data_IF_336882732346
#
_entry.id   IF_336882732346
#
_cell.length_a   1.000
_cell.length_b   1.000
_cell.length_c   1.000
_cell.angle_alpha   90.00
_cell.angle_beta   90.00
_cell.angle_gamma   90.00
#
_symmetry.space_group_name_H-M   'P 1'
#
loop_
_entity.id
_entity.type
_entity.pdbx_description
1 polymer ?
#
# COMPACT_ATOMS: atom_id res chain seq x y z
N UNK A 1 -22.65 -23.22 9.12
CA UNK A 1 -23.15 -21.75 8.83
C UNK A 1 -21.85 -20.88 9.22
N UNK A 2 -20.74 -21.45 9.93
CA UNK A 2 -19.16 -20.55 10.07
C UNK A 2 -18.78 -20.18 9.19
N UNK A 3 -18.51 -21.20 8.09
CA UNK A 3 -18.23 -20.76 6.63
C UNK A 3 -18.52 -19.68 6.24
N UNK A 4 -19.79 -19.23 5.87
CA UNK A 4 -20.58 -18.34 5.39
C UNK A 4 -20.47 -16.91 6.30
N UNK A 5 -20.43 -17.18 7.21
CA UNK A 5 -20.49 -15.70 8.16
C UNK A 5 -18.90 -15.36 8.01
N UNK A 6 -17.82 -16.08 7.89
CA UNK A 6 -16.54 -15.82 7.95
C UNK A 6 -16.80 -15.22 6.12
N UNK A 7 -17.08 -15.77 5.28
CA UNK A 7 -16.88 -15.39 3.81
C UNK A 7 -17.83 -14.07 3.69
N UNK A 8 -19.52 -13.92 4.63
CA UNK A 8 -19.93 -12.52 4.51
C UNK A 8 -18.88 -11.45 5.08
N UNK A 9 -18.27 -11.76 6.17
CA UNK A 9 -16.96 -11.03 7.34
C UNK A 9 -15.92 -10.16 5.99
N UNK A 10 -15.52 -11.05 5.45
CA UNK A 10 -14.33 -10.95 4.42
C UNK A 10 -14.77 -10.18 3.43
N UNK A 11 -16.02 -10.27 2.56
CA UNK A 11 -17.00 -9.01 1.88
C UNK A 11 -16.72 -8.05 2.41
N UNK A 12 -17.49 -7.76 3.41
CA UNK A 12 -17.56 -6.57 4.34
C UNK A 12 -16.50 -5.65 4.53
N UNK A 13 -15.53 -6.95 5.10
CA UNK A 13 -13.92 -5.95 4.91
C UNK A 13 -13.35 -5.32 3.87
N UNK A 14 -13.65 -6.11 2.24
CA UNK A 14 -13.23 -5.21 1.07
C UNK A 14 -14.31 -4.32 0.65
N UNK A 15 -15.83 -4.34 1.11
CA UNK A 15 -16.58 -3.12 0.84
C UNK A 15 -16.44 -2.17 1.80
N UNK A 16 -16.45 -2.27 2.91
CA UNK A 16 -16.06 -1.19 4.37
C UNK A 16 -14.55 -0.66 3.34
N UNK A 17 -13.68 -0.79 3.20
CA UNK A 17 -12.78 -0.40 2.75
C UNK A 17 -12.65 0.24 1.52
N UNK A 18 -13.54 -0.02 0.48
CA UNK A 18 -13.77 0.28 -1.04
C UNK A 18 -13.63 1.79 -1.18
N UNK A 19 -14.37 2.60 0.15
CA UNK A 19 -14.84 3.67 0.02
C UNK A 19 -13.79 4.63 0.85
N UNK A 20 -12.98 4.26 1.80
CA UNK A 20 -12.12 4.52 2.70
C UNK A 20 -10.99 5.17 2.11
N UNK A 21 -10.15 4.88 1.49
CA UNK A 21 -9.20 5.54 0.54
C UNK A 21 -9.72 6.36 -0.03
N UNK A 22 -10.69 6.48 -0.35
CA UNK A 22 -11.36 7.78 -1.20
C UNK A 22 -11.13 9.07 -0.37
N UNK A 23 -11.86 8.61 0.91
CA UNK A 23 -12.16 9.89 2.25
C UNK A 23 -11.29 10.59 2.74
N UNK A 24 -10.12 9.06 3.27
CA UNK A 24 -9.03 9.76 3.65
C UNK A 24 -7.98 10.76 2.73
N UNK A 25 -8.42 10.30 1.63
CA UNK A 25 -7.56 10.94 0.38
C UNK A 25 -7.79 12.23 0.09
N UNK A 26 -9.27 12.34 0.29
CA UNK A 26 -10.20 14.01 0.27
C UNK A 26 -9.64 14.91 1.53
N UNK A 27 -9.69 13.58 2.48
CA UNK A 27 -9.23 14.57 3.63
C UNK A 27 -7.86 15.52 3.98
N UNK A 28 -6.85 14.24 3.37
CA UNK A 28 -5.22 14.86 3.46
C UNK A 28 -5.39 16.00 2.45
N UNK A 29 -5.85 15.84 1.61
CA UNK A 29 -6.34 16.81 -0.25
C UNK A 29 -6.82 18.63 0.46
N UNK A 30 -7.50 17.89 1.17
CA UNK A 30 -8.57 19.11 1.93
C UNK A 30 -7.78 20.21 3.13
N UNK A 31 -7.21 19.38 3.98
CA UNK A 31 -5.82 19.51 4.57
C UNK A 31 -4.99 20.54 3.67
N UNK A 32 -4.41 19.83 2.70
CA UNK A 32 -3.29 20.66 2.17
C UNK A 32 -4.03 22.23 1.18
N UNK A 33 -5.17 22.02 0.91
CA UNK A 33 -4.88 23.17 0.31
C UNK A 33 -5.58 24.27 1.09
N UNK A 34 -6.34 23.88 2.23
CA UNK A 34 -7.20 24.75 3.16
C UNK A 34 -5.92 25.68 4.31
N UNK A 35 -5.27 24.88 4.31
CA UNK A 35 -4.00 25.20 6.06
C UNK A 35 -2.95 25.02 5.38
N UNK A 36 -1.61 25.12 4.28
CA UNK A 36 -0.53 23.98 4.15
C UNK A 36 0.48 24.92 4.97
N UNK A 37 0.02 26.06 6.34
CA UNK A 37 1.14 26.71 6.80
C UNK A 37 0.75 25.58 8.03
N UNK A 38 -0.52 24.92 9.15
CA UNK A 38 0.02 24.42 10.12
C UNK A 38 -0.19 22.63 9.94
N UNK A 39 1.88 22.82 10.05
CA UNK A 39 2.68 21.75 10.14
C UNK A 39 1.94 20.39 11.38
N UNK A 40 1.29 21.54 12.54
CA UNK A 40 0.59 20.57 13.51
C UNK A 40 -0.89 19.46 13.36
N UNK A 41 -1.71 20.45 11.93
CA UNK A 41 -2.41 19.68 11.98
C UNK A 41 -1.93 18.81 10.94
N UNK A 42 -1.29 18.94 10.14
CA UNK A 42 -1.11 18.32 8.63
C UNK A 42 -0.05 17.07 9.68
N UNK A 43 0.37 17.11 10.01
CA UNK A 43 0.94 16.19 11.12
C UNK A 43 0.11 14.65 11.82
N UNK A 44 -0.84 15.75 12.66
CA UNK A 44 -1.75 14.97 13.09
C UNK A 44 -3.06 13.79 12.08
N UNK A 45 -3.59 14.85 10.78
CA UNK A 45 -3.98 14.21 9.44
C UNK A 45 -3.01 12.41 9.57
N UNK A 46 -2.16 13.14 9.12
CA UNK A 46 -0.79 12.26 8.38
C UNK A 46 -0.91 10.91 9.88
N UNK A 47 -1.14 10.98 10.40
CA UNK A 47 -0.92 9.99 11.30
C UNK A 47 -2.07 9.60 11.14
N UNK A 48 -3.29 10.10 11.74
CA UNK A 48 -4.52 9.91 11.54
C UNK A 48 -4.59 8.66 10.20
N UNK A 49 -4.45 9.01 8.91
CA UNK A 49 -4.29 8.13 7.52
C UNK A 49 -3.19 7.15 8.10
N UNK A 50 -2.39 6.81 8.45
CA UNK A 50 -1.34 6.05 8.95
C UNK A 50 -2.00 4.78 9.87
N UNK A 51 -2.64 5.12 10.73
CA UNK A 51 -2.90 4.34 11.75
C UNK A 51 -3.93 3.67 11.20
N UNK A 52 -5.14 4.37 10.63
CA UNK A 52 -6.76 3.70 9.46
C UNK A 52 -5.73 2.63 8.59
N UNK A 53 -4.63 3.26 8.18
CA UNK A 53 -3.81 1.96 7.03
C UNK A 53 -3.74 0.65 7.99
N UNK A 54 -2.89 1.07 9.14
CA UNK A 54 -2.58 0.01 9.57
C UNK A 54 -3.43 -0.80 10.35
N UNK A 55 -4.07 -0.53 10.81
CA UNK A 55 -5.36 -0.98 11.94
C UNK A 55 -6.21 -2.10 10.42
N UNK A 56 -6.60 -1.16 9.02
CA UNK A 56 -6.89 -2.01 8.41
C UNK A 56 -6.08 -3.70 7.71
N UNK A 57 -4.72 -3.20 8.13
CA UNK A 57 -3.96 -4.23 7.62
C UNK A 57 -4.19 -5.19 8.32
N UNK A 58 -3.84 -4.94 9.76
CA UNK A 58 -3.99 -5.41 10.91
C UNK A 58 -5.29 -5.87 10.63
N UNK A 59 -6.13 -5.73 10.50
CA UNK A 59 -8.07 -6.79 10.78
C UNK A 59 -7.97 -7.50 9.79
N UNK A 60 -7.56 -7.56 8.24
CA UNK A 60 -7.12 -8.28 7.06
C UNK A 60 -6.43 -9.42 7.59
N UNK A 61 -5.35 -9.29 8.19
CA UNK A 61 -4.45 -10.56 8.73
C UNK A 61 -5.00 -10.95 9.60
N UNK A 62 -6.06 -10.34 10.77
CA UNK A 62 -6.76 -11.47 11.62
C UNK A 62 -7.74 -12.53 11.02
N UNK A 63 -8.53 -11.64 10.03
CA UNK A 63 -9.37 -12.88 9.30
C UNK A 63 -9.04 -13.62 8.25
N UNK A 64 -7.40 -13.12 7.76
CA UNK A 64 -7.17 -14.27 6.79
C UNK A 64 -6.32 -15.15 7.68
N UNK A 65 -6.44 -15.43 8.64
CA UNK A 65 -6.39 -16.84 9.68
C UNK A 65 -6.77 -17.57 9.55
N UNK A 66 -8.59 -17.21 9.67
CA UNK A 66 -9.58 -17.85 9.28
C UNK A 66 -10.17 -18.36 8.23
N UNK A 67 -9.70 -17.54 7.14
CA UNK A 67 -10.39 -18.11 6.03
C UNK A 67 -9.61 -17.23 4.54
N UNK A 68 -8.20 -17.69 4.57
CA UNK A 68 -7.42 -17.33 3.76
C UNK A 68 -7.77 -17.29 2.12
N UNK A 69 -8.42 -18.50 1.73
CA UNK A 69 -8.70 -18.37 0.29
C UNK A 69 -9.62 -17.22 -0.15
N UNK A 70 -10.51 -16.30 0.81
CA UNK A 70 -11.67 -15.64 0.06
C UNK A 70 -10.32 -14.04 0.63
N UNK A 71 -9.25 -13.99 0.99
CA UNK A 71 -8.39 -13.42 1.15
C UNK A 71 -7.64 -13.33 -0.05
N UNK A 72 -7.15 -14.36 -0.63
CA UNK A 72 -5.83 -14.82 -1.63
C UNK A 72 -6.64 -14.56 -2.87
N UNK A 73 -7.52 -15.20 -3.08
CA UNK A 73 -8.20 -14.89 -4.21
C UNK A 73 -9.83 -14.48 -4.14
N UNK A 74 -10.55 -13.00 -4.07
CA UNK A 74 -11.70 -13.05 -3.87
C UNK A 74 -12.85 -13.47 -4.33
N UNK A 75 -14.19 -13.69 -4.08
CA UNK A 75 -14.76 -14.16 -4.92
C UNK A 75 -15.50 -13.51 -5.81
N UNK A 76 -15.93 -11.98 -5.16
CA UNK A 76 -16.31 -11.00 -6.19
C UNK A 76 -15.26 -10.64 -8.04
N UNK A 77 -14.28 -11.31 -7.44
CA UNK A 77 -13.34 -10.84 -8.99
C UNK A 77 -13.60 -11.88 -9.27
N UNK A 78 -13.10 -12.03 -10.91
CA UNK A 78 -12.86 -12.78 -12.03
C UNK A 78 -11.60 -13.57 -11.62
N UNK A 79 -11.38 -14.70 -12.35
CA UNK A 79 -10.51 -15.49 -12.50
C UNK A 79 -9.20 -14.92 -13.30
N UNK A 80 -9.62 -13.92 -13.90
CA UNK A 80 -8.37 -13.28 -14.87
C UNK A 80 -7.92 -12.40 -13.85
N UNK A 81 -9.13 -11.40 -13.27
CA UNK A 81 -8.32 -10.17 -12.51
C UNK A 81 -7.78 -10.65 -11.12
N UNK A 82 -7.84 -12.21 -10.34
CA UNK A 82 -7.42 -12.56 -9.66
C UNK A 82 -6.14 -12.93 -9.87
N UNK A 83 -6.03 -13.66 -11.20
CA UNK A 83 -4.84 -14.08 -11.64
C UNK A 83 -3.39 -12.31 -11.63
N UNK A 84 -4.00 -11.37 -11.63
CA UNK A 84 -2.87 -10.42 -11.89
C UNK A 84 -2.42 -10.35 -10.19
N UNK A 85 -3.56 -9.93 -9.48
CA UNK A 85 -3.41 -10.08 -8.12
C UNK A 85 -2.23 -10.54 -7.51
N UNK A 86 -1.08 -9.89 -6.69
CA UNK A 86 0.06 -10.86 -5.66
C UNK A 86 -0.93 -10.95 -4.39
N UNK A 87 -0.46 -12.12 -4.11
CA UNK A 87 -1.03 -12.69 -2.47
C UNK A 87 -2.15 -11.80 -1.70
N UNK A 88 -3.40 -11.14 -2.57
CA UNK A 88 -4.13 -10.79 -2.06
C UNK A 88 -4.13 -9.47 -2.23
N UNK A 89 -3.76 -8.97 -2.98
CA UNK A 89 -3.69 -7.21 -3.91
C UNK A 89 -2.30 -7.63 -4.72
N UNK A 90 -2.12 -5.87 -4.35
CA UNK A 90 -0.82 -5.16 -5.23
C UNK A 90 0.21 -5.76 -4.77
N UNK A 91 1.42 -5.71 -5.03
CA UNK A 91 2.74 -6.29 -4.85
C UNK A 91 3.17 -4.94 -3.78
N UNK A 92 3.44 -5.12 -2.75
CA UNK A 92 4.22 -3.72 -2.17
C UNK A 92 5.18 -3.02 -2.70
N UNK A 93 6.04 -3.88 -3.06
CA UNK A 93 7.40 -3.09 -3.93
C UNK A 93 6.82 -2.53 -4.90
N UNK A 94 5.74 -2.51 -5.94
CA UNK A 94 5.26 -1.21 -6.47
C UNK A 94 5.11 -0.06 -5.66
N UNK A 95 4.28 0.12 -4.84
CA UNK A 95 3.95 1.44 -3.99
C UNK A 95 5.00 2.12 -3.89
N UNK A 96 6.55 1.15 -3.23
CA UNK A 96 8.05 1.84 -3.26
C UNK A 96 7.98 2.66 -4.59
N UNK A 97 7.75 1.60 -5.85
CA UNK A 97 8.43 2.05 -6.91
C UNK A 97 7.66 3.13 -7.27
N UNK A 98 6.63 3.25 -6.77
CA UNK A 98 5.71 4.72 -7.29
C UNK A 98 5.92 5.96 -6.56
N UNK A 99 6.69 5.71 -5.87
CA UNK A 99 8.02 7.15 -4.73
C UNK A 99 8.52 7.53 -5.52
N UNK A 100 9.33 6.52 -5.92
CA UNK A 100 10.77 6.73 -6.86
C UNK A 100 10.35 7.39 -8.16
N UNK A 101 9.71 6.90 -9.05
CA UNK A 101 9.06 7.43 -10.30
C UNK A 101 8.07 8.96 -9.64
N UNK A 102 7.95 8.96 -9.29
CA UNK A 102 6.97 10.42 -8.64
C UNK A 102 8.18 11.67 -8.24
N UNK A 103 9.58 11.16 -7.39
CA UNK A 103 10.34 11.91 -6.99
C UNK A 103 10.81 12.62 -8.11
N UNK A 104 11.27 11.58 -9.30
CA UNK A 104 11.96 11.38 -10.58
C UNK A 104 10.64 12.82 -11.58
N UNK A 105 9.68 12.39 -11.56
CA UNK A 105 9.04 12.98 -12.34
C UNK A 105 8.44 14.66 -11.56
N UNK A 106 8.48 14.57 -10.33
CA UNK A 106 8.15 16.14 -9.72
C UNK A 106 9.77 16.84 -10.10
N UNK A 107 10.79 16.46 -9.56
CA UNK A 107 12.26 17.01 -9.73
C UNK A 107 12.94 17.01 -11.12
N UNK A 108 12.67 16.40 -11.77
CA UNK A 108 13.19 16.54 -13.56
C UNK A 108 12.50 18.23 -14.05
N UNK A 109 11.57 18.27 -13.85
CA UNK A 109 11.08 19.44 -14.94
C UNK A 109 11.62 20.61 -14.01
N UNK A 110 12.15 20.87 -12.71
CA UNK A 110 12.40 21.52 -11.89
C UNK A 110 13.70 21.85 -11.15
N UNK A 111 14.91 20.66 -11.68
CA UNK A 111 15.78 20.39 -11.72
C UNK A 111 16.94 21.79 -11.23
N UNK A 112 17.25 22.83 -12.34
CA UNK A 112 17.89 23.72 -12.48
C UNK A 112 17.20 24.82 -10.82
N UNK A 113 16.18 25.06 -10.87
CA UNK A 113 15.86 25.49 -9.95
C UNK A 113 15.98 24.70 -7.84
N UNK A 114 16.39 23.07 -8.12
CA UNK A 114 16.40 22.79 -7.29
C UNK A 114 17.91 22.67 -6.77
N UNK A 115 18.56 22.89 -8.11
CA UNK A 115 20.48 22.84 -7.74
C UNK A 115 20.73 24.19 -7.52
N UNK A 116 19.79 25.31 -7.66
CA UNK A 116 20.16 26.34 -7.22
C UNK A 116 19.27 26.85 -5.61
N UNK A 117 18.66 25.62 -5.28
CA UNK A 117 18.49 25.19 -3.61
C UNK A 117 16.85 25.92 -3.70
N UNK A 118 16.12 26.34 -4.59
CA UNK A 118 14.97 26.45 -4.63
C UNK A 118 14.36 24.84 -3.98
N UNK A 119 13.16 25.17 -3.18
CA UNK A 119 12.67 23.78 -2.56
C UNK A 119 11.01 23.84 -2.62
N UNK A 120 10.61 22.78 -3.61
CA UNK A 120 8.74 23.19 -3.75
C UNK A 120 8.06 22.48 -2.62
N UNK A 121 8.84 21.72 -1.72
CA UNK A 121 8.01 21.22 -0.73
C UNK A 121 7.43 19.42 -1.04
N UNK A 122 7.63 19.12 -2.39
CA UNK A 122 7.08 17.94 -3.28
C UNK A 122 8.21 16.73 -2.85
N UNK A 123 7.78 15.52 -3.65
CA UNK A 123 8.34 13.91 -3.73
C UNK A 123 9.75 14.77 -4.69
N UNK A 124 9.79 15.56 -5.47
CA UNK A 124 11.33 15.98 -5.74
C UNK A 124 12.48 16.53 -4.88
N UNK A 125 11.96 16.64 -3.17
CA UNK A 125 12.90 17.54 -2.70
C UNK A 125 12.85 16.52 -1.37
N UNK A 126 13.12 15.14 -1.49
CA UNK A 126 12.79 13.78 -0.69
C UNK A 126 14.62 14.15 -0.19
N UNK A 127 15.13 14.24 0.90
CA UNK A 127 16.50 14.33 1.64
C UNK A 127 17.14 12.90 0.95
N UNK A 128 18.33 13.00 0.85
CA UNK A 128 19.34 11.73 1.09
C UNK A 128 18.98 11.22 2.10
N UNK A 129 18.72 10.99 3.40
CA UNK A 129 18.42 10.77 4.51
C UNK A 129 17.07 9.81 4.15
N UNK A 130 16.04 10.64 3.60
CA UNK A 130 14.73 9.92 3.28
C UNK A 130 15.21 9.09 2.76
N UNK A 131 15.79 9.29 1.44
CA UNK A 131 15.49 8.11 0.11
C UNK A 131 16.42 6.79 0.22
N UNK A 132 17.33 7.03 1.53
CA UNK A 132 17.81 5.80 2.03
C UNK A 132 17.39 4.92 2.88
N UNK A 133 16.19 6.04 3.71
CA UNK A 133 15.52 5.27 4.16
C UNK A 133 14.38 4.52 3.65
N UNK A 134 13.98 4.78 2.34
CA UNK A 134 13.10 4.19 1.70
C UNK A 134 13.75 3.02 0.62
N UNK A 135 15.38 3.63 0.25
CA UNK A 135 15.90 1.97 -0.49
C UNK A 135 16.03 0.89 1.04
N UNK A 136 16.11 0.96 2.24
CA UNK A 136 16.58 0.26 3.01
C UNK A 136 15.15 -0.27 3.65
N UNK A 137 13.74 0.62 3.15
CA UNK A 137 12.37 -0.30 3.17
C UNK A 137 12.03 -1.01 1.93
N UNK A 138 12.42 -0.88 0.60
CA UNK A 138 12.64 -1.08 -0.58
C UNK A 138 13.12 -2.86 -0.36
N UNK A 139 14.35 -2.64 -0.14
CA UNK A 139 15.31 -4.06 0.40
C UNK A 139 14.48 -5.17 1.46
N UNK A 140 14.12 -5.02 2.48
CA UNK A 140 13.34 -5.26 3.14
C UNK A 140 11.99 -5.86 2.76
N UNK A 141 11.48 -4.99 1.58
CA UNK A 141 10.11 -5.38 1.19
C UNK A 141 10.25 -6.59 -0.09
N UNK A 142 11.44 -6.71 -0.70
CA UNK A 142 11.55 -7.37 -1.69
C UNK A 142 11.98 -8.55 -1.10
N UNK A 143 13.43 -8.63 -0.04
CA UNK A 143 13.54 -9.64 0.58
C UNK A 143 12.20 -10.86 1.20
N UNK A 144 10.91 -9.79 2.19
CA UNK A 144 9.89 -10.40 2.12
C UNK A 144 8.87 -11.04 1.10
N UNK A 145 8.93 -10.46 0.13
CA UNK A 145 8.22 -11.17 -1.31
C UNK A 145 8.38 -12.00 -1.83
N UNK A 146 10.05 -12.30 -1.54
CA UNK A 146 10.63 -13.26 -2.34
C UNK A 146 10.55 -14.56 -1.76
N UNK A 147 10.65 -14.35 -0.53
CA UNK A 147 10.60 -15.82 0.79
C UNK A 147 9.00 -15.97 0.06
N UNK A 148 7.59 -15.36 0.60
CA UNK A 148 6.87 -15.16 0.78
C UNK A 148 6.40 -16.25 -1.14
N UNK A 149 6.72 -15.73 -1.98
CA UNK A 149 6.76 -15.77 -3.52
C UNK A 149 7.26 -17.11 -3.87
N UNK A 150 8.42 -17.44 -2.78
CA UNK A 150 9.41 -19.05 -3.22
C UNK A 150 8.64 -19.78 -2.54
N UNK A 151 7.83 -19.35 -1.31
CA UNK A 151 6.77 -20.87 -0.95
C UNK A 151 6.07 -21.22 -1.44
N UNK A 152 5.18 -19.98 -1.76
CA UNK A 152 4.12 -20.22 -3.07
C UNK A 152 4.03 -21.41 -4.13
N UNK A 153 5.27 -20.75 -4.54
CA UNK A 153 5.94 -22.01 -5.82
C UNK A 153 6.22 -22.89 -5.19
N UNK A 154 6.83 -23.28 -4.19
CA UNK A 154 7.00 -24.78 -3.20
C UNK A 154 5.76 -25.24 -3.24
N UNK A 155 4.49 -24.51 -2.62
CA UNK A 155 3.05 -25.11 -2.66
C UNK A 155 2.81 -25.93 -4.00
N UNK A 156 2.71 -24.66 -4.56
CA UNK A 156 2.13 -25.33 -6.26
C UNK A 156 2.21 -26.56 -6.76
N UNK A 157 3.90 -26.58 -6.64
CA UNK A 157 5.06 -27.47 -7.38
C UNK A 157 4.85 -28.54 -6.50
N UNK A 158 4.50 -28.71 -5.63
CA UNK A 158 3.94 -29.94 -4.47
C UNK A 158 2.83 -30.82 -5.11
N UNK A 159 1.84 -29.44 -5.12
CA UNK A 159 0.27 -29.94 -5.71
C UNK A 159 0.02 -30.32 -7.33
N UNK A 160 0.97 -30.11 -7.72
CA UNK A 160 0.93 -30.48 -9.24
C UNK A 160 1.82 -31.73 -9.87
N UNK A 161 2.07 -32.63 -8.70
CA UNK A 161 3.14 -34.21 -8.81
C UNK A 161 2.06 -34.90 -8.10
N UNK A 162 1.05 -34.53 -7.79
CA UNK A 162 -0.14 -35.85 -7.72
C UNK A 162 -1.23 -36.14 -8.74
#
# INVERSE_FOLDING_TARGET
MAKQINHQQSQCCYENRAGQPGLDLDELLQALNTDPTDHDYLQLITKKTVNDFENYHTARAKLAKNDAPSFLAASWGTTFENSFLWIGGCRPSLIIRLVYVLCGCQLNPHLAEFLEGVRKGNLGDISSVQLKGIDELQAKTLKEEDKLTSCLASIQAYNTTQ
#
